data_IF_581779442531
#
_entry.id   IF_581779442531
#
_cell.length_a   1.000
_cell.length_b   1.000
_cell.length_c   1.000
_cell.angle_alpha   90.00
_cell.angle_beta   90.00
_cell.angle_gamma   90.00
#
_symmetry.space_group_name_H-M   'P 1'
#
loop_
_entity.id
_entity.type
_entity.pdbx_description
1 polymer ?
#
# COMPACT_ATOMS: atom_id res chain seq x y z
N UNK A 1 27.69 20.10 22.93
CA UNK A 1 27.91 19.42 21.65
C UNK A 1 27.18 18.14 21.38
N UNK A 2 25.64 18.61 20.86
CA UNK A 2 25.18 17.13 20.27
C UNK A 2 25.77 16.34 19.27
N UNK A 3 26.16 14.81 19.78
CA UNK A 3 26.30 14.46 19.03
C UNK A 3 25.36 13.23 18.12
N UNK A 4 24.40 13.54 17.01
CA UNK A 4 23.52 12.81 16.16
C UNK A 4 25.03 12.41 15.67
N UNK A 5 24.68 10.78 16.42
CA UNK A 5 25.02 9.71 15.59
C UNK A 5 23.86 9.69 14.97
N UNK A 6 24.33 9.61 13.35
CA UNK A 6 23.60 8.98 12.03
C UNK A 6 23.89 7.95 12.46
N UNK A 7 22.77 6.95 13.41
CA UNK A 7 22.87 5.19 13.46
C UNK A 7 22.50 5.27 11.73
N UNK A 8 23.61 4.58 11.34
CA UNK A 8 23.45 4.04 9.60
C UNK A 8 22.13 2.91 9.68
N UNK A 9 20.76 3.20 9.17
CA UNK A 9 20.11 2.16 9.25
C UNK A 9 20.52 1.23 8.52
N UNK A 10 20.65 0.24 9.17
CA UNK A 10 21.23 -1.60 8.84
C UNK A 10 19.90 -2.22 8.50
N UNK A 11 19.66 -2.61 7.45
CA UNK A 11 18.40 -3.17 7.42
C UNK A 11 18.38 -4.56 7.74
N UNK A 12 17.93 -4.52 9.05
CA UNK A 12 17.89 -5.96 9.37
C UNK A 12 17.70 -7.36 8.52
N UNK A 13 18.84 -8.63 8.71
CA UNK A 13 18.99 -9.68 7.36
C UNK A 13 17.47 -10.35 7.40
N UNK A 14 17.00 -10.26 8.65
CA UNK A 14 15.40 -11.31 8.41
C UNK A 14 14.43 -10.55 7.33
N UNK A 15 14.78 -9.02 7.03
CA UNK A 15 13.93 -8.01 6.19
C UNK A 15 14.49 -8.34 4.84
N UNK A 16 15.88 -8.32 4.96
CA UNK A 16 16.45 -8.74 3.86
C UNK A 16 16.21 -10.29 2.76
N UNK A 17 16.26 -11.04 3.60
CA UNK A 17 15.25 -12.85 3.49
C UNK A 17 13.99 -12.75 2.80
N UNK A 18 12.82 -11.62 3.49
CA UNK A 18 11.80 -11.63 3.21
C UNK A 18 11.83 -11.23 1.37
N UNK A 19 12.52 -9.52 1.37
CA UNK A 19 12.00 -8.92 0.46
C UNK A 19 12.89 -10.17 -0.85
N UNK A 20 14.17 -10.88 -0.50
CA UNK A 20 14.74 -11.85 -1.57
C UNK A 20 14.27 -13.20 -2.23
N UNK A 21 12.95 -13.69 -0.97
CA UNK A 21 12.20 -15.09 -0.93
C UNK A 21 10.57 -14.59 -1.62
N UNK A 22 10.47 -12.91 -1.58
CA UNK A 22 9.19 -12.54 -2.16
C UNK A 22 9.15 -11.78 -3.26
N UNK A 23 10.84 -11.69 -3.84
CA UNK A 23 10.81 -10.48 -4.76
C UNK A 23 10.07 -11.23 -6.52
N UNK A 24 10.11 -12.64 -6.56
CA UNK A 24 9.09 -12.70 -7.52
C UNK A 24 7.72 -12.82 -7.76
N UNK A 25 7.17 -12.19 -6.25
CA UNK A 25 5.54 -12.25 -5.83
C UNK A 25 5.37 -11.15 -5.85
N UNK A 26 6.11 -9.96 -5.67
CA UNK A 26 6.04 -8.64 -5.32
C UNK A 26 6.09 -8.27 -7.24
N UNK A 27 6.97 -8.61 -7.92
CA UNK A 27 7.21 -8.38 -9.43
C UNK A 27 5.77 -8.19 -10.05
N UNK A 28 5.62 -10.15 -10.05
CA UNK A 28 4.06 -10.13 -10.30
C UNK A 28 2.92 -9.53 -9.71
N UNK A 29 2.69 -9.53 -8.10
CA UNK A 29 2.10 -8.65 -8.21
C UNK A 29 1.77 -7.00 -8.77
N UNK A 30 3.12 -6.39 -9.25
CA UNK A 30 3.07 -5.02 -9.76
C UNK A 30 2.44 -5.39 -10.87
N UNK A 31 2.80 -6.54 -11.82
CA UNK A 31 2.57 -6.39 -13.08
C UNK A 31 1.20 -6.16 -12.92
N UNK A 32 0.97 -7.46 -12.88
CA UNK A 32 -1.26 -7.43 -12.42
C UNK A 32 -1.83 -6.32 -11.83
N UNK A 33 -1.25 -6.03 -11.01
CA UNK A 33 -2.31 -4.41 -10.25
C UNK A 33 -2.17 -3.37 -11.44
N UNK A 34 -0.85 -3.00 -11.93
CA UNK A 34 -0.33 -2.73 -13.07
C UNK A 34 -1.19 -2.27 -14.21
N UNK A 35 -2.06 -3.48 -14.90
CA UNK A 35 -2.49 -4.02 -16.09
C UNK A 35 -3.76 -4.06 -15.59
N UNK A 36 -4.37 -3.63 -14.37
CA UNK A 36 -5.83 -3.95 -13.76
C UNK A 36 -6.03 -2.79 -13.69
N UNK A 37 -7.29 -2.11 -14.64
CA UNK A 37 -7.60 -0.58 -15.16
C UNK A 37 -8.08 -0.09 -13.85
N UNK A 38 -7.78 0.76 -13.62
CA UNK A 38 -8.52 1.76 -12.63
C UNK A 38 -8.46 3.44 -12.96
N UNK A 39 -9.51 4.22 -12.67
CA UNK A 39 -9.64 5.84 -12.94
C UNK A 39 -10.24 6.41 -11.48
N UNK A 40 -10.23 7.27 -11.09
CA UNK A 40 -10.45 8.14 -9.97
C UNK A 40 -12.26 7.89 -10.21
N UNK A 41 -12.68 7.42 -8.84
CA UNK A 41 -14.10 6.85 -8.61
C UNK A 41 -14.56 5.83 -9.07
N UNK A 42 -13.35 4.48 -9.99
CA UNK A 42 -14.00 3.94 -10.66
C UNK A 42 -13.09 2.66 -10.34
N UNK A 43 -12.42 2.12 -8.90
CA UNK A 43 -11.50 1.54 -8.27
C UNK A 43 -12.06 0.11 -8.24
N UNK A 44 -13.42 -0.30 -8.35
CA UNK A 44 -13.97 -1.74 -8.34
C UNK A 44 -12.60 -2.70 -8.24
N UNK A 45 -12.09 -2.73 -9.96
CA UNK A 45 -11.10 -4.21 -10.48
C UNK A 45 -10.03 -3.79 -9.24
N UNK A 46 -9.41 -3.05 -8.45
CA UNK A 46 -8.51 -3.23 -7.82
C UNK A 46 -8.81 -3.35 -6.57
N UNK A 47 -9.56 -3.31 -6.21
CA UNK A 47 -10.73 -3.56 -4.51
C UNK A 47 -10.69 -4.75 -5.03
N UNK A 48 -11.41 -5.28 -5.61
CA UNK A 48 -11.95 -6.72 -5.58
C UNK A 48 -9.78 -7.61 -5.87
N UNK A 49 -9.33 -6.81 -6.61
CA UNK A 49 -7.33 -7.32 -6.54
C UNK A 49 -7.05 -7.64 -5.25
N UNK A 50 -7.21 -6.36 -4.42
CA UNK A 50 -6.26 -6.16 -3.56
C UNK A 50 -7.11 -7.66 -2.38
N UNK A 51 -8.06 -7.39 -2.53
CA UNK A 51 -8.94 -7.76 -0.96
C UNK A 51 -8.69 -9.81 -1.77
N UNK A 52 -8.54 -9.99 -2.84
CA UNK A 52 -8.18 -11.59 -3.34
C UNK A 52 -6.69 -11.45 -2.83
N UNK A 53 -5.90 -10.85 -3.09
CA UNK A 53 -4.41 -11.15 -2.98
C UNK A 53 -4.40 -11.01 -1.20
N UNK A 54 -4.91 -10.46 -0.95
CA UNK A 54 -4.54 -10.25 0.77
C UNK A 54 -5.00 -11.88 1.28
N UNK A 55 -6.33 -12.21 1.13
CA UNK A 55 -6.89 -13.40 1.59
C UNK A 55 -6.00 -14.50 1.28
N UNK A 56 -5.48 -14.51 -0.33
CA UNK A 56 -4.96 -15.95 -0.83
C UNK A 56 -3.33 -16.00 0.35
N UNK A 57 -2.82 -14.76 0.63
CA UNK A 57 -1.66 -14.39 1.81
C UNK A 57 -1.95 -14.96 3.15
N UNK A 58 -3.34 -15.22 3.29
CA UNK A 58 -3.39 -15.80 4.69
C UNK A 58 -4.59 -15.28 5.49
N UNK A 59 -4.67 -13.56 5.02
CA UNK A 59 -5.17 -11.96 5.60
C UNK A 59 -6.67 -12.40 5.46
N UNK A 60 -7.34 -13.06 6.15
CA UNK A 60 -8.77 -13.61 5.88
C UNK A 60 -9.82 -12.68 6.18
N UNK A 61 -8.90 -11.82 7.77
CA UNK A 61 -9.76 -10.11 8.08
C UNK A 61 -9.76 -9.59 7.21
N UNK A 62 -9.23 -9.10 6.27
CA UNK A 62 -9.54 -8.49 4.96
C UNK A 62 -10.70 -7.45 4.68
N UNK A 63 -11.34 -6.82 4.82
CA UNK A 63 -12.47 -6.41 4.54
C UNK A 63 -12.60 -4.80 3.98
N UNK A 64 -13.90 -4.37 3.30
CA UNK A 64 -13.46 -2.91 2.93
C UNK A 64 -14.57 -1.95 3.56
N UNK A 65 -14.54 -1.40 3.55
CA UNK A 65 -15.01 -0.28 4.65
C UNK A 65 -16.31 0.61 3.93
N UNK A 66 -17.09 1.49 4.13
CA UNK A 66 -18.60 1.94 3.38
C UNK A 66 -17.66 2.74 2.15
N UNK A 67 -16.66 3.19 1.82
CA UNK A 67 -16.36 3.94 0.54
C UNK A 67 -15.80 2.76 -0.68
N UNK A 68 -15.33 1.75 0.37
CA UNK A 68 -14.42 1.07 -0.42
C UNK A 68 -13.07 1.00 -0.12
N UNK A 69 -12.44 1.28 0.67
CA UNK A 69 -11.03 1.26 1.28
C UNK A 69 -10.42 -0.39 1.43
N UNK A 70 -9.34 -0.53 0.58
CA UNK A 70 -9.37 -2.06 1.46
C UNK A 70 -8.27 -2.06 2.92
N UNK A 71 -9.07 -3.00 3.56
CA UNK A 71 -8.23 -2.68 5.01
C UNK A 71 -7.87 -3.87 5.35
N UNK A 72 -6.64 -4.12 6.17
CA UNK A 72 -6.39 -5.14 6.86
C UNK A 72 -5.81 -4.35 7.98
N UNK A 73 -6.07 -4.85 9.64
CA UNK A 73 -5.72 -4.81 10.94
C UNK A 73 -4.66 -5.59 11.32
N UNK A 74 -3.62 -5.63 11.68
CA UNK A 74 -2.76 -6.60 12.88
C UNK A 74 -2.88 -5.98 13.82
N UNK A 75 -3.17 -6.94 14.50
CA UNK A 75 -3.44 -6.61 16.77
C UNK A 75 -4.54 -5.24 16.73
N UNK A 76 -5.61 -5.86 16.10
CA UNK A 76 -6.89 -4.76 15.96
C UNK A 76 -7.30 -4.43 17.39
N UNK A 77 -7.12 -5.43 18.34
CA UNK A 77 -7.54 -5.04 19.97
C UNK A 77 -6.55 -4.32 20.95
N UNK A 78 -5.73 -3.66 19.85
CA UNK A 78 -4.51 -2.43 20.52
C UNK A 78 -5.48 -0.98 20.47
N UNK A 79 -5.46 -0.21 21.34
CA UNK A 79 -6.36 1.39 21.48
C UNK A 79 -5.72 2.05 20.77
N UNK A 80 -4.22 1.88 20.83
CA UNK A 80 -3.20 2.77 20.15
C UNK A 80 -2.81 2.22 18.34
N UNK A 81 -3.43 2.92 17.27
CA UNK A 81 -2.75 2.09 15.90
C UNK A 81 -1.98 2.79 15.41
N UNK A 82 -1.25 2.85 14.09
CA UNK A 82 -0.31 3.31 13.15
C UNK A 82 -1.07 2.76 11.85
N UNK A 83 -1.72 3.78 10.99
CA UNK A 83 -2.37 3.80 9.72
C UNK A 83 -1.18 3.53 8.34
N UNK A 84 -0.90 2.54 7.93
CA UNK A 84 -0.60 2.88 6.44
C UNK A 84 -0.76 2.97 5.66
N UNK A 85 -0.99 3.70 4.46
CA UNK A 85 -1.67 3.87 3.21
C UNK A 85 -0.90 4.07 2.01
N UNK A 86 -1.59 3.57 1.06
CA UNK A 86 -1.54 3.88 -0.71
C UNK A 86 -2.86 3.82 -1.40
N UNK A 87 -2.60 4.96 -2.75
CA UNK A 87 -3.92 4.63 -3.13
C UNK A 87 -4.19 3.80 -4.11
N UNK A 88 -5.43 3.59 -4.36
CA UNK A 88 -5.56 2.53 -5.85
C UNK A 88 -6.08 3.60 -7.03
N UNK A 89 -6.38 4.10 -6.75
CA UNK A 89 -6.84 4.98 -8.23
C UNK A 89 -5.48 5.70 -9.25
N UNK A 90 -5.95 6.05 -10.40
CA UNK A 90 -5.11 6.86 -11.18
C UNK A 90 -5.59 7.86 -12.05
N UNK A 91 -5.29 8.61 -12.17
CA UNK A 91 -5.81 9.88 -13.18
C UNK A 91 -5.60 9.34 -14.40
N UNK A 92 -5.41 8.29 -15.14
CA UNK A 92 -5.47 7.73 -16.55
C UNK A 92 -7.24 7.16 -16.54
N UNK A 93 -7.64 6.89 -17.75
CA UNK A 93 -8.85 6.61 -17.81
C UNK A 93 -9.08 4.96 -18.03
N UNK A 94 -9.91 4.54 -17.31
CA UNK A 94 -10.22 3.05 -17.74
C UNK A 94 -10.33 2.75 -18.93
N UNK A 95 -10.06 3.56 -20.54
CA UNK A 95 -10.16 3.31 -21.61
C UNK A 95 -8.58 3.31 -21.99
N UNK A 96 -7.57 3.85 -21.45
CA UNK A 96 -6.40 4.17 -21.08
C UNK A 96 -5.60 2.58 -21.91
N UNK A 97 -5.06 2.16 -22.55
CA UNK A 97 -4.23 1.08 -22.91
C UNK A 97 -2.87 0.82 -22.36
N UNK A 98 -2.84 -0.25 -21.10
CA UNK A 98 -2.08 -0.25 -20.33
C UNK A 98 -0.85 -1.59 -20.92
N UNK A 99 0.10 -0.93 -21.15
CA UNK A 99 1.26 -2.20 -22.15
C UNK A 99 2.26 -2.03 -20.64
N UNK A 100 2.81 -2.59 -20.05
CA UNK A 100 4.63 -2.65 -19.54
C UNK A 100 5.60 -2.59 -20.68
N UNK A 101 6.09 -1.47 -20.65
CA UNK A 101 7.65 -1.32 -21.58
C UNK A 101 8.79 -2.01 -20.95
N UNK A 102 9.57 -2.53 -21.09
CA UNK A 102 10.41 -3.17 -20.36
C UNK A 102 11.72 -3.06 -21.04
N UNK A 103 12.45 -2.25 -20.41
CA UNK A 103 13.83 -1.98 -21.00
C UNK A 103 14.91 -2.17 -19.83
N UNK A 104 15.34 -3.17 -19.71
CA UNK A 104 16.33 -4.23 -18.49
C UNK A 104 15.10 -4.24 -17.09
N UNK A 105 15.89 -3.42 -16.30
CA UNK A 105 15.23 -3.47 -15.32
C UNK A 105 14.32 -2.27 -14.74
N UNK A 106 14.06 -1.26 -15.66
CA UNK A 106 13.36 -0.56 -16.09
C UNK A 106 11.77 -1.14 -16.51
N UNK A 107 10.54 -0.39 -16.10
CA UNK A 107 9.11 -0.56 -15.85
C UNK A 107 8.79 0.35 -16.54
N UNK A 108 7.78 0.65 -17.61
CA UNK A 108 6.77 2.39 -17.84
C UNK A 108 5.89 1.47 -18.24
N UNK A 109 4.38 2.21 -17.57
CA UNK A 109 3.54 1.80 -18.09
C UNK A 109 2.61 3.29 -17.20
N UNK A 110 1.65 3.67 -17.79
CA UNK A 110 0.63 4.86 -17.06
C UNK A 110 0.37 4.15 -15.59
N UNK A 111 1.00 5.06 -14.35
CA UNK A 111 0.39 4.52 -13.11
C UNK A 111 1.14 3.86 -12.44
N UNK A 112 1.97 2.92 -12.80
CA UNK A 112 3.30 2.19 -12.33
C UNK A 112 3.87 3.18 -10.89
N UNK A 113 3.76 4.20 -11.29
CA UNK A 113 4.49 5.16 -10.31
C UNK A 113 4.04 5.28 -9.13
N UNK A 114 2.73 6.15 -9.69
CA UNK A 114 1.73 6.86 -8.43
C UNK A 114 0.37 6.18 -9.03
N UNK A 115 -0.02 5.03 -8.02
CA UNK A 115 0.60 4.72 -7.03
C UNK A 115 0.71 3.14 -6.56
N UNK A 116 0.84 2.39 -7.79
CA UNK A 116 0.84 0.75 -8.30
C UNK A 116 1.92 0.50 -7.68
N UNK A 117 3.10 1.24 -7.19
CA UNK A 117 4.30 0.23 -6.94
C UNK A 117 4.35 0.83 -5.23
N UNK A 118 3.75 1.56 -4.79
CA UNK A 118 3.59 1.97 -3.48
C UNK A 118 2.35 0.71 -2.81
N UNK A 119 1.36 0.71 -3.29
CA UNK A 119 0.50 -0.45 -3.29
C UNK A 119 0.66 -1.85 -3.25
N UNK A 120 1.67 -2.17 -4.17
CA UNK A 120 2.47 -3.62 -3.83
C UNK A 120 3.00 -3.33 -2.53
N UNK A 121 4.13 -2.63 -2.52
CA UNK A 121 5.03 -2.44 -1.18
C UNK A 121 4.49 -2.53 0.03
N UNK A 122 2.95 -1.88 0.10
CA UNK A 122 2.28 -1.48 1.41
C UNK A 122 1.24 -3.68 1.39
N UNK A 123 1.32 -3.83 0.37
CA UNK A 123 0.40 -5.39 0.83
C UNK A 123 1.60 -5.86 1.07
N UNK A 124 2.92 -6.15 0.31
CA UNK A 124 4.33 -7.01 0.72
C UNK A 124 4.41 -6.36 2.10
N UNK A 125 4.55 -5.20 2.86
CA UNK A 125 4.63 -5.07 4.20
C UNK A 125 3.59 -5.93 5.41
N UNK A 126 2.10 -5.86 5.03
CA UNK A 126 1.25 -6.52 5.44
C UNK A 126 1.25 -8.03 5.71
N UNK A 127 1.73 -8.58 4.35
CA UNK A 127 2.50 -9.92 4.25
C UNK A 127 3.60 -10.27 4.93
N UNK A 128 4.38 -9.19 4.99
CA UNK A 128 5.38 -9.15 6.31
C UNK A 128 4.99 -9.42 7.81
N UNK A 129 4.22 -8.73 8.24
CA UNK A 129 3.74 -8.51 9.63
C UNK A 129 3.03 -9.70 9.73
N UNK A 130 1.94 -10.27 8.92
CA UNK A 130 0.53 -11.36 9.28
C UNK A 130 2.01 -12.30 8.90
N UNK A 131 2.98 -13.05 8.65
CA UNK A 131 3.82 -14.09 8.79
C UNK A 131 4.47 -14.00 10.23
N UNK A 132 5.12 -12.71 10.61
CA UNK A 132 6.01 -12.69 11.08
C UNK A 132 5.68 -11.92 12.45
N UNK A 133 4.11 -11.84 12.82
CA UNK A 133 3.51 -12.01 14.11
C UNK A 133 4.26 -10.58 15.19
N UNK A 134 5.13 -9.72 14.38
CA UNK A 134 5.76 -9.37 15.39
C UNK A 134 4.92 -8.15 17.01
N UNK A 135 5.76 -8.50 18.08
CA UNK A 135 5.30 -7.89 19.50
C UNK A 135 5.74 -6.46 19.29
N UNK A 136 4.46 -5.60 19.43
CA UNK A 136 3.93 -4.36 18.66
C UNK A 136 3.59 -3.37 20.13
N UNK A 137 3.97 -2.56 20.83
CA UNK A 137 3.23 -1.66 21.58
C UNK A 137 1.84 -1.25 20.89
N UNK A 138 1.34 -1.48 19.45
CA UNK A 138 0.75 -0.37 18.80
C UNK A 138 -0.16 -1.51 18.10
N UNK A 139 -1.45 -1.33 17.25
CA UNK A 139 -2.14 -1.98 16.38
C UNK A 139 -1.44 -1.03 15.06
N UNK A 140 -1.61 -2.18 14.26
CA UNK A 140 -1.03 -1.88 12.42
C UNK A 140 -2.42 -1.18 11.41
N UNK A 141 -2.40 -0.44 10.84
CA UNK A 141 -4.01 -0.55 9.67
C UNK A 141 -3.36 -0.82 8.61
N UNK A 142 -3.19 -1.63 7.69
CA UNK A 142 -2.81 -1.35 6.00
C UNK A 142 -3.96 -0.98 5.34
N UNK A 143 -3.93 -0.17 4.76
CA UNK A 143 -5.25 0.09 3.97
C UNK A 143 -4.62 0.81 2.38
N UNK A 144 -5.25 0.05 1.36
CA UNK A 144 -5.21 0.69 -0.18
C UNK A 144 -6.47 1.22 -0.15
N UNK A 145 -6.45 2.56 -0.22
CA UNK A 145 -7.04 3.80 -0.28
C UNK A 145 -7.75 4.00 -1.24
N UNK A 146 -9.15 4.92 -1.59
CA UNK A 146 -9.55 5.42 -2.69
C UNK A 146 -9.80 7.00 -3.02
N UNK A 147 -9.93 7.48 -4.27
CA UNK A 147 -9.53 8.48 -4.66
C UNK A 147 -8.77 9.86 -4.45
N UNK A 148 -7.68 9.60 -4.57
CA UNK A 148 -6.72 10.32 -3.80
C UNK A 148 -6.28 11.55 -4.63
N UNK A 149 -6.37 11.10 -6.14
CA UNK A 149 -6.14 12.01 -6.95
C UNK A 149 -7.93 12.82 -7.49
N UNK A 150 -6.90 14.46 -7.75
CA UNK A 150 -8.09 15.19 -8.59
C UNK A 150 -9.37 15.42 -8.03
N UNK A 151 -10.16 15.26 -8.43
CA UNK A 151 -11.86 15.75 -8.35
C UNK A 151 -11.93 14.41 -6.48
N UNK A 152 -11.53 13.53 -6.59
CA UNK A 152 -11.34 12.63 -5.33
C UNK A 152 -10.97 13.37 -4.14
N UNK A 153 -10.41 13.79 -4.11
CA UNK A 153 -9.95 14.92 -3.16
C UNK A 153 -9.46 14.11 -1.49
N UNK A 154 -8.67 13.16 -2.12
CA UNK A 154 -8.11 12.19 -0.96
C UNK A 154 -9.49 11.93 0.32
N UNK A 155 -10.51 11.37 -0.40
CA UNK A 155 -11.65 11.01 0.11
C UNK A 155 -11.38 9.71 1.13
N UNK A 156 -10.47 8.82 0.36
CA UNK A 156 -10.49 7.89 0.89
C UNK A 156 -9.69 7.38 2.05
N UNK A 157 -8.63 8.62 2.09
CA UNK A 157 -7.60 8.47 3.72
C UNK A 157 -8.31 9.53 4.59
N UNK A 158 -9.20 10.85 4.27
CA UNK A 158 -9.94 11.17 4.99
C UNK A 158 -11.59 10.41 5.67
N UNK A 159 -11.67 9.40 5.20
CA UNK A 159 -12.87 8.18 5.69
C UNK A 159 -12.05 7.81 6.89
N UNK A 160 -11.09 7.27 6.51
CA UNK A 160 -9.72 6.20 7.23
C UNK A 160 -9.52 6.73 8.43
N UNK A 161 -8.96 8.08 8.36
CA UNK A 161 -8.70 9.14 9.73
C UNK A 161 -9.59 9.41 10.15
N UNK A 162 -10.79 9.72 9.71
CA UNK A 162 -11.71 10.18 10.32
C UNK A 162 -12.71 8.42 11.27
N UNK A 163 -12.45 7.63 11.15
CA UNK A 163 -12.61 6.35 11.55
C UNK A 163 -12.11 5.96 12.69
N UNK A 164 -10.85 6.12 12.57
CA UNK A 164 -9.71 5.66 13.12
C UNK A 164 -9.04 7.18 14.36
N UNK A 165 -9.75 8.30 14.01
CA UNK A 165 -9.49 9.50 15.04
C UNK A 165 -8.71 9.55 15.86
N UNK A 166 -9.48 8.75 16.70
CA UNK A 166 -9.41 8.24 18.66
C UNK A 166 -8.05 7.45 18.41
N UNK A 167 -7.64 6.52 17.33
CA UNK A 167 -6.97 5.53 17.97
C UNK A 167 -5.73 6.33 17.69
N UNK A 168 -5.70 6.74 16.55
CA UNK A 168 -4.29 6.87 15.73
C UNK A 168 -3.41 7.38 16.62
N UNK A 169 -1.87 7.40 16.71
CA UNK A 169 -0.74 7.55 17.22
C UNK A 169 0.21 7.77 16.11
N UNK A 170 0.12 7.37 14.66
CA UNK A 170 0.71 8.09 13.63
C UNK A 170 0.42 7.31 12.24
N UNK A 171 0.67 7.90 11.17
CA UNK A 171 0.25 7.72 10.04
C UNK A 171 1.16 7.97 9.12
N UNK A 172 1.88 7.22 8.14
CA UNK A 172 2.23 7.35 6.88
C UNK A 172 1.57 6.37 5.80
N UNK A 173 1.63 7.68 5.00
CA UNK A 173 1.08 7.93 3.46
C UNK A 173 2.04 7.39 2.60
N UNK A 174 2.03 6.81 1.32
CA UNK A 174 3.14 6.42 0.69
C UNK A 174 2.43 7.13 -0.82
N UNK A 175 3.46 7.32 -1.47
CA UNK A 175 3.20 8.41 -2.52
C UNK A 175 4.15 8.45 -3.19
N UNK A 176 4.25 8.82 -4.62
CA UNK A 176 5.49 8.89 -5.69
C UNK A 176 5.90 10.68 -4.97
N UNK A 177 7.55 10.43 -4.66
CA UNK A 177 8.11 11.08 -4.38
C UNK A 177 9.06 11.73 -5.85
N UNK A 178 8.97 12.97 -6.68
CA UNK A 178 9.63 13.86 -7.46
C UNK A 178 10.79 14.60 -6.91
N UNK A 179 11.73 14.34 -7.25
CA UNK A 179 13.27 15.38 -6.94
C UNK A 179 12.40 16.40 -7.81
N UNK A 180 12.91 17.03 -7.39
CA UNK A 180 13.04 18.81 -8.49
C UNK A 180 14.18 18.47 -9.10
N UNK A 181 14.26 18.19 -10.47
CA UNK A 181 15.45 18.41 -11.33
C UNK A 181 15.49 19.90 -11.33
#
# INVERSE_FOLDING_TARGET
>A
GLYFMRKKWEIEEEYRNFCRNNKELALQTLRELTLTPTETGKEDQRIAYCMEWMKQQGMESVHTDELGNVIWEYRPEQEKKVLYTAHLDTVFSLEEPLEIKEDGMIWRCPGITDDTVNVVMLLMAAKYVHETEPELPCGLIFAADLGEEGLGNLCGVRALVGHYEKNLCGMAAFDLYRDKM
#
